data_IF_029621901844
#
_entry.id   IF_029621901844
#
_cell.length_a   1.000
_cell.length_b   1.000
_cell.length_c   1.000
_cell.angle_alpha   90.00
_cell.angle_beta   90.00
_cell.angle_gamma   90.00
#
_symmetry.space_group_name_H-M   'P 1'
#
loop_
_entity.id
_entity.type
_entity.pdbx_description
1 polymer ?
#
# COMPACT_ATOMS: atom_id res chain seq x y z
N UNK A 1 -57.09 58.04 10.87
CA UNK A 1 -56.20 57.05 9.73
C UNK A 1 -55.25 56.34 10.24
N UNK A 2 -54.81 55.53 11.21
CA UNK A 2 -53.65 54.86 11.68
C UNK A 2 -53.20 53.92 11.26
N UNK A 3 -52.45 53.07 9.79
CA UNK A 3 -52.67 51.18 9.71
C UNK A 3 -51.41 51.18 10.38
N UNK A 4 -51.43 50.38 11.27
CA UNK A 4 -50.60 49.72 12.00
C UNK A 4 -50.25 48.42 11.38
N UNK A 5 -49.06 48.23 10.54
CA UNK A 5 -48.52 46.83 9.47
C UNK A 5 -48.12 45.64 10.75
N UNK A 6 -48.65 44.68 10.85
CA UNK A 6 -48.35 43.56 11.34
C UNK A 6 -47.18 43.22 10.62
N UNK A 7 -45.77 42.68 10.91
CA UNK A 7 -44.77 41.71 10.30
C UNK A 7 -44.89 40.37 10.74
N UNK A 8 -44.96 39.21 9.81
CA UNK A 8 -44.89 37.83 10.68
C UNK A 8 -43.23 38.02 10.91
N UNK A 9 -43.19 37.67 12.03
CA UNK A 9 -42.36 36.47 12.90
C UNK A 9 -41.58 35.00 12.23
N UNK A 10 -40.91 34.90 11.04
CA UNK A 10 -40.85 33.64 10.22
C UNK A 10 -39.51 33.07 11.12
N UNK A 11 -39.89 32.07 11.93
CA UNK A 11 -39.00 31.03 12.48
C UNK A 11 -37.94 30.24 11.54
N UNK A 12 -36.92 30.97 11.07
CA UNK A 12 -36.42 29.77 10.56
C UNK A 12 -35.25 28.69 11.20
N UNK A 13 -36.36 27.69 11.35
CA UNK A 13 -35.76 26.08 11.15
C UNK A 13 -34.38 25.98 10.73
N UNK A 14 -33.60 26.34 11.34
CA UNK A 14 -32.30 25.65 10.97
C UNK A 14 -31.85 24.28 11.12
N UNK A 15 -32.98 23.36 9.93
CA UNK A 15 -32.11 21.74 10.23
C UNK A 15 -30.88 22.09 9.84
N UNK A 16 -29.92 21.84 10.81
CA UNK A 16 -29.06 20.70 10.95
C UNK A 16 -29.27 19.86 10.16
N UNK A 17 -28.40 19.27 8.62
CA UNK A 17 -28.36 17.85 8.04
C UNK A 17 -27.77 17.19 9.18
N UNK A 18 -28.48 15.98 9.71
CA UNK A 18 -27.38 15.30 10.06
C UNK A 18 -26.47 14.54 9.43
N UNK A 19 -24.82 14.84 8.81
CA UNK A 19 -24.54 14.64 8.30
C UNK A 19 -23.55 13.24 8.96
N UNK A 20 -24.75 11.97 8.69
CA UNK A 20 -24.04 10.73 9.40
C UNK A 20 -22.33 10.69 8.87
N UNK A 21 -21.48 10.02 9.51
CA UNK A 21 -20.19 10.20 8.83
C UNK A 21 -20.11 8.83 7.77
N UNK A 22 -19.91 9.79 6.47
CA UNK A 22 -19.92 8.42 5.30
C UNK A 22 -18.63 7.60 5.65
N UNK A 23 -19.31 6.81 5.85
CA UNK A 23 -17.91 5.27 5.48
C UNK A 23 -17.47 5.18 4.45
N UNK A 24 -15.75 5.17 4.92
CA UNK A 24 -15.10 5.00 3.25
C UNK A 24 -15.16 4.16 2.67
N UNK A 25 -15.36 4.31 1.26
CA UNK A 25 -15.06 3.30 0.72
C UNK A 25 -14.09 2.32 -0.03
N UNK A 26 -12.91 1.99 0.72
CA UNK A 26 -11.84 1.99 1.02
C UNK A 26 -11.83 0.27 0.16
N UNK A 27 -10.71 0.36 -0.96
CA UNK A 27 -10.52 -0.90 -1.65
C UNK A 27 -9.66 -1.96 -0.51
N UNK A 28 -9.13 -1.50 0.15
CA UNK A 28 -8.24 -2.54 1.00
C UNK A 28 -8.56 -2.70 2.33
N UNK A 29 -8.39 -1.68 3.00
CA UNK A 29 -9.17 -1.85 4.41
C UNK A 29 -11.07 -1.77 4.07
N UNK A 30 -10.89 -2.11 5.69
CA UNK A 30 -12.62 -2.35 6.18
C UNK A 30 -13.21 -0.99 6.58
N UNK A 31 -13.72 0.04 5.59
CA UNK A 31 -14.27 1.23 6.52
C UNK A 31 -15.05 0.75 7.08
N UNK A 32 -16.26 -0.27 7.27
CA UNK A 32 -16.63 -0.07 8.70
C UNK A 32 -15.75 -0.38 10.30
N UNK A 33 -14.78 -0.97 9.73
CA UNK A 33 -13.77 -1.16 10.53
C UNK A 33 -13.28 0.06 11.20
N UNK A 34 -12.90 1.20 9.70
CA UNK A 34 -12.45 2.33 10.32
C UNK A 34 -13.30 3.32 10.98
N UNK A 35 -14.46 3.30 10.92
CA UNK A 35 -15.09 3.92 10.95
C UNK A 35 -15.44 3.56 12.62
N UNK A 36 -15.33 2.00 13.19
CA UNK A 36 -15.90 1.62 14.36
C UNK A 36 -14.83 2.26 15.37
N UNK A 37 -13.41 2.04 14.21
CA UNK A 37 -12.38 2.36 15.50
C UNK A 37 -12.17 3.83 15.88
N UNK A 38 -12.64 5.27 15.22
CA UNK A 38 -13.22 6.13 15.00
C UNK A 38 -13.95 6.37 16.39
N UNK A 39 -14.68 5.64 16.50
CA UNK A 39 -16.42 5.67 17.19
C UNK A 39 -15.63 5.35 18.89
N UNK A 40 -14.55 4.51 18.73
CA UNK A 40 -13.92 3.61 19.84
C UNK A 40 -12.85 4.78 20.23
N UNK A 41 -12.27 5.72 19.60
CA UNK A 41 -11.30 6.64 19.75
C UNK A 41 -11.94 7.58 20.66
N UNK A 42 -13.22 8.03 19.79
CA UNK A 42 -14.12 9.39 20.94
C UNK A 42 -14.35 8.77 22.33
N UNK A 43 -14.74 7.46 22.63
CA UNK A 43 -14.62 6.84 23.70
C UNK A 43 -13.79 6.65 24.80
N UNK A 44 -12.43 7.17 24.04
CA UNK A 44 -11.65 7.06 25.12
C UNK A 44 -11.00 6.00 24.77
N UNK A 45 -10.88 5.10 24.27
CA UNK A 45 -10.17 3.74 23.95
C UNK A 45 -8.39 3.92 24.43
N UNK A 46 -7.97 3.13 25.17
CA UNK A 46 -6.58 3.98 25.53
C UNK A 46 -5.38 3.33 24.53
N UNK A 47 -5.44 1.93 24.08
CA UNK A 47 -4.39 1.61 23.38
C UNK A 47 -4.57 2.75 21.66
N UNK A 48 -6.21 2.85 21.77
CA UNK A 48 -5.97 3.30 20.09
C UNK A 48 -5.80 4.98 20.47
N UNK A 49 -5.70 5.74 21.03
CA UNK A 49 -5.44 6.59 21.78
C UNK A 49 -3.98 7.04 21.97
N UNK A 50 -3.32 6.10 22.32
CA UNK A 50 -1.78 5.79 22.31
C UNK A 50 -1.48 5.82 20.66
N UNK A 51 -1.91 5.30 19.76
CA UNK A 51 -1.64 4.65 18.45
C UNK A 51 -1.69 6.09 17.73
N UNK A 52 -2.91 6.67 18.35
CA UNK A 52 -3.12 8.25 17.73
C UNK A 52 -2.53 9.30 17.55
N UNK A 53 -1.83 9.36 19.22
CA UNK A 53 -0.25 9.77 18.72
C UNK A 53 0.71 9.94 18.35
N UNK A 54 1.07 8.81 18.10
CA UNK A 54 2.29 8.15 16.99
C UNK A 54 1.48 8.63 15.20
N UNK A 55 0.44 8.08 14.87
CA UNK A 55 -0.14 8.58 13.71
C UNK A 55 -0.29 10.32 13.57
N UNK A 56 0.25 11.08 15.05
CA UNK A 56 -0.48 12.54 15.01
C UNK A 56 0.87 13.05 14.66
N UNK A 57 1.91 12.42 15.27
CA UNK A 57 3.22 12.89 15.20
C UNK A 57 4.29 12.71 13.71
N UNK A 58 3.44 11.08 12.70
CA UNK A 58 4.13 10.81 11.79
C UNK A 58 3.13 11.58 10.73
N UNK A 59 1.66 12.40 11.10
CA UNK A 59 1.30 13.12 10.13
C UNK A 59 1.89 14.87 10.11
N UNK A 60 2.13 15.19 11.33
CA UNK A 60 2.54 16.44 11.52
C UNK A 60 4.20 16.15 11.26
N UNK A 61 5.24 14.92 11.20
CA UNK A 61 6.14 15.09 10.16
C UNK A 61 6.25 15.60 8.77
N UNK A 62 4.93 14.62 8.47
CA UNK A 62 5.06 14.91 6.56
C UNK A 62 4.23 16.65 6.16
N UNK A 63 3.70 17.20 7.01
CA UNK A 63 3.38 18.44 6.81
C UNK A 63 4.18 19.90 6.20
N UNK A 64 5.57 19.54 6.35
CA UNK A 64 6.14 20.54 5.98
C UNK A 64 6.87 20.15 4.50
N UNK A 65 6.68 18.76 4.19
CA UNK A 65 7.74 18.14 2.80
C UNK A 65 6.65 18.34 1.90
N UNK A 66 7.07 17.82 0.42
CA UNK A 66 6.91 17.49 -0.42
C UNK A 66 6.11 19.36 -1.10
N UNK A 67 4.99 19.02 -2.12
CA UNK A 67 4.46 17.30 -2.76
C UNK A 67 5.61 16.95 -3.45
N UNK A 68 5.87 15.76 -3.81
CA UNK A 68 6.78 15.43 -4.71
C UNK A 68 5.81 14.82 -6.07
N UNK A 69 7.29 14.77 -6.87
CA UNK A 69 6.49 14.88 -8.85
C UNK A 69 7.79 14.05 -9.52
N UNK A 70 7.48 13.48 -9.93
CA UNK A 70 7.91 12.72 -11.58
C UNK A 70 8.57 13.84 -11.85
N UNK A 71 8.46 14.87 -12.30
CA UNK A 71 9.23 16.08 -13.03
C UNK A 71 10.01 16.94 -12.19
N UNK A 72 10.11 16.46 -11.50
CA UNK A 72 11.27 17.23 -10.17
C UNK A 72 12.50 16.81 -11.06
N UNK A 73 12.77 15.71 -12.07
CA UNK A 73 14.56 15.28 -12.01
C UNK A 73 14.71 16.40 -13.13
N UNK A 74 15.80 16.09 -13.73
CA UNK A 74 16.31 17.37 -14.93
C UNK A 74 16.62 16.74 -15.88
N UNK A 75 16.29 15.16 -16.06
CA UNK A 75 16.76 14.31 -17.56
C UNK A 75 15.54 13.66 -16.94
N UNK A 76 14.68 13.54 -18.39
CA UNK A 76 13.97 12.17 -18.85
C UNK A 76 14.17 11.12 -19.03
N UNK A 77 13.88 10.00 -18.39
CA UNK A 77 14.53 8.47 -18.82
C UNK A 77 14.65 7.97 -20.56
N UNK A 78 15.70 7.75 -20.75
CA UNK A 78 15.39 6.88 -22.18
C UNK A 78 14.14 6.55 -22.98
N UNK A 79 14.67 7.13 -23.79
CA UNK A 79 13.07 7.03 -24.73
C UNK A 79 11.92 7.59 -23.91
N UNK A 80 11.49 8.02 -23.38
CA UNK A 80 10.53 8.55 -22.28
C UNK A 80 10.73 10.37 -22.01
N UNK A 81 9.49 10.87 -21.08
CA UNK A 81 9.60 12.01 -20.84
C UNK A 81 9.57 12.57 -19.49
N UNK A 82 9.77 14.02 -19.17
CA UNK A 82 9.42 14.25 -17.68
C UNK A 82 8.85 13.58 -16.68
N UNK A 83 7.06 13.25 -17.29
CA UNK A 83 5.95 12.89 -16.86
C UNK A 83 6.44 10.99 -16.74
N UNK A 84 7.57 10.60 -17.35
CA UNK A 84 7.35 9.30 -16.79
C UNK A 84 8.16 8.73 -15.90
N UNK A 85 7.48 7.71 -14.60
CA UNK A 85 8.10 7.44 -13.83
C UNK A 85 9.05 6.67 -14.34
N UNK A 86 10.76 7.03 -13.89
CA UNK A 86 12.17 6.45 -13.82
C UNK A 86 12.79 5.85 -12.49
N UNK A 87 12.82 4.62 -12.46
CA UNK A 87 13.71 4.05 -11.48
C UNK A 87 14.87 3.21 -11.85
N UNK A 88 15.97 2.87 -11.00
CA UNK A 88 16.89 1.77 -11.38
C UNK A 88 17.00 0.35 -10.70
N UNK A 89 17.09 -0.62 -11.75
CA UNK A 89 17.33 -2.01 -10.39
C UNK A 89 18.30 -1.92 -9.05
N UNK A 90 17.52 -2.29 -7.98
CA UNK A 90 18.57 -2.23 -6.83
C UNK A 90 19.37 -2.74 -6.98
N UNK A 91 19.67 -4.06 -7.21
CA UNK A 91 20.70 -5.66 -6.96
C UNK A 91 21.72 -5.45 -8.50
N UNK A 92 21.65 -4.24 -9.45
CA UNK A 92 22.36 -4.09 -10.52
C UNK A 92 23.79 -3.59 -10.36
N UNK A 93 24.76 -3.82 -10.10
CA UNK A 93 26.15 -2.91 -10.01
C UNK A 93 26.94 -3.06 -11.38
N UNK A 94 28.02 -1.71 -11.39
CA UNK A 94 28.74 -1.70 -12.44
C UNK A 94 29.38 -3.11 -12.57
N UNK A 95 29.92 -3.48 -13.87
CA UNK A 95 30.97 -4.74 -14.29
C UNK A 95 32.81 -3.99 -13.97
N UNK A 96 33.52 -4.71 -13.00
CA UNK A 96 34.97 -3.86 -12.36
C UNK A 96 35.39 -4.10 -13.13
N UNK A 97 35.68 -5.47 -14.35
CA UNK A 97 35.94 -6.00 -15.62
C UNK A 97 36.12 -5.28 -17.13
N UNK A 98 35.12 -3.88 -16.55
CA UNK A 98 34.77 -3.41 -18.20
C UNK A 98 35.20 -1.98 -17.95
N UNK A 99 35.30 -1.01 -19.10
CA UNK A 99 36.52 0.08 -18.38
C UNK A 99 34.96 0.97 -18.56
N UNK A 100 33.72 0.73 -18.81
CA UNK A 100 32.60 1.89 -19.25
C UNK A 100 31.34 0.97 -17.49
N UNK A 101 31.76 -0.50 -17.23
CA UNK A 101 31.54 -0.65 -15.96
C UNK A 101 30.08 -1.43 -16.97
N UNK A 102 29.80 -2.05 -18.20
CA UNK A 102 29.00 -2.68 -18.74
C UNK A 102 29.54 -3.96 -19.09
N UNK A 103 28.42 -4.91 -19.17
CA UNK A 103 26.61 -4.41 -18.66
C UNK A 103 27.28 -4.75 -17.50
N UNK A 104 25.84 -4.24 -16.44
CA UNK A 104 25.81 -4.72 -15.05
C UNK A 104 25.70 -6.08 -14.80
N UNK A 105 26.27 -6.52 -13.70
CA UNK A 105 26.11 -7.91 -12.96
C UNK A 105 24.93 -7.50 -11.88
N UNK A 106 24.29 -8.68 -11.58
CA UNK A 106 23.45 -8.92 -10.70
C UNK A 106 24.10 -9.37 -9.32
N UNK A 107 23.36 -8.94 -8.03
CA UNK A 107 24.28 -9.27 -6.99
C UNK A 107 22.93 -8.94 -5.90
N UNK A 108 22.22 -10.15 -5.69
CA UNK A 108 21.20 -10.43 -5.62
C UNK A 108 21.24 -9.95 -3.11
N UNK A 109 20.21 -8.71 -3.34
CA UNK A 109 20.23 -8.28 -1.64
C UNK A 109 21.32 -7.08 -1.24
N UNK A 110 22.20 -6.63 -2.57
CA UNK A 110 23.27 -5.95 -2.19
C UNK A 110 22.80 -4.60 -2.50
N UNK A 111 22.11 -3.52 -2.37
CA UNK A 111 22.10 -2.94 -2.98
C UNK A 111 22.58 -1.79 -4.00
N UNK A 112 22.51 -1.24 -4.95
CA UNK A 112 23.43 -0.38 -5.40
C UNK A 112 23.51 0.55 -5.20
N UNK A 113 24.07 2.05 -4.36
CA UNK A 113 23.42 3.04 -4.09
C UNK A 113 23.22 4.08 -5.35
N UNK A 114 23.66 3.64 -6.35
CA UNK A 114 23.28 5.00 -7.74
C UNK A 114 21.71 4.90 -7.98
N UNK A 115 20.87 3.92 -8.06
CA UNK A 115 19.63 4.10 -7.80
C UNK A 115 19.15 5.26 -6.64
N UNK A 116 20.09 5.81 -6.16
CA UNK A 116 19.39 7.06 -5.91
C UNK A 116 19.71 8.31 -6.59
N UNK A 117 20.23 8.46 -7.59
CA UNK A 117 20.23 9.01 -8.68
C UNK A 117 19.35 9.15 -9.12
N UNK A 118 18.48 7.54 -9.57
CA UNK A 118 16.63 8.06 -9.83
C UNK A 118 15.58 8.63 -8.71
N UNK A 119 15.54 9.44 -8.56
CA UNK A 119 14.80 10.31 -7.23
C UNK A 119 13.25 9.68 -7.58
N UNK A 120 12.91 9.26 -8.32
CA UNK A 120 11.61 8.96 -8.38
C UNK A 120 10.74 7.62 -7.80
N UNK A 121 12.08 7.18 -7.09
CA UNK A 121 11.72 5.66 -6.44
C UNK A 121 11.49 6.29 -5.18
N UNK A 122 12.14 7.31 -4.62
CA UNK A 122 12.41 7.47 -3.05
C UNK A 122 11.12 8.61 -3.48
N UNK A 123 10.64 9.34 -3.97
CA UNK A 123 9.60 10.18 -4.12
C UNK A 123 8.22 9.87 -4.25
N UNK A 124 7.91 8.70 -5.02
CA UNK A 124 7.17 8.05 -5.03
C UNK A 124 6.43 7.05 -2.97
N UNK A 125 7.71 7.04 -2.61
CA UNK A 125 7.50 5.87 -1.42
C UNK A 125 6.98 7.14 -0.57
N UNK A 126 7.33 8.45 -0.56
CA UNK A 126 7.45 9.53 0.69
C UNK A 126 5.92 10.05 -0.34
N UNK A 127 5.65 9.81 -1.46
CA UNK A 127 4.16 10.59 -1.64
C UNK A 127 3.43 9.22 -1.55
N UNK A 128 3.24 8.41 -1.32
CA UNK A 128 2.67 6.62 -0.92
C UNK A 128 2.61 7.73 0.62
N UNK A 129 3.30 7.31 1.38
CA UNK A 129 3.82 7.56 2.90
C UNK A 129 2.97 8.27 3.72
N UNK A 130 3.22 9.60 3.15
CA UNK A 130 2.99 10.89 3.26
C UNK A 130 0.98 11.08 3.03
N UNK A 131 0.79 10.64 2.08
CA UNK A 131 -0.66 10.80 1.25
C UNK A 131 -1.41 9.82 2.42
N UNK A 132 -1.19 8.89 2.57
CA UNK A 132 -1.74 7.36 2.96
C UNK A 132 -1.68 7.69 5.17
N UNK A 133 -0.57 8.71 5.67
CA UNK A 133 -0.37 8.97 6.85
C UNK A 133 -1.16 9.98 7.48
N UNK A 134 -1.61 11.21 6.76
CA UNK A 134 -2.09 12.33 6.71
C UNK A 134 -3.40 12.65 6.43
N UNK A 135 -3.92 11.13 5.22
CA UNK A 135 -5.69 10.61 5.37
C UNK A 135 -6.24 10.26 6.79
N UNK A 136 -5.43 9.60 7.04
CA UNK A 136 -5.82 8.86 8.21
C UNK A 136 -5.75 9.16 9.45
N UNK A 137 -4.91 10.31 10.09
CA UNK A 137 -4.47 11.38 10.45
C UNK A 137 -5.60 11.94 10.51
N UNK A 138 -6.20 13.00 9.52
CA UNK A 138 -6.99 13.74 8.69
C UNK A 138 -8.33 13.17 9.53
N UNK A 139 -8.75 11.81 9.19
CA UNK A 139 -9.57 11.29 9.22
C UNK A 139 -10.13 10.75 10.70
N UNK A 140 -9.23 10.49 11.98
CA UNK A 140 -9.12 10.24 13.32
C UNK A 140 -9.34 11.31 13.57
N UNK A 141 -8.79 12.81 13.47
CA UNK A 141 -8.61 13.92 14.47
C UNK A 141 -9.16 15.15 14.18
N UNK A 142 -9.58 14.94 12.81
CA UNK A 142 -10.74 16.50 12.03
C UNK A 142 -9.81 17.37 11.56
N UNK A 143 -8.42 17.39 11.76
CA UNK A 143 -7.69 18.33 11.43
C UNK A 143 -7.33 19.15 10.16
N UNK A 144 -7.68 20.12 10.03
CA UNK A 144 -8.13 20.13 7.98
C UNK A 144 -6.80 20.18 7.51
N UNK A 145 -5.95 20.89 7.73
CA UNK A 145 -4.20 20.77 7.72
C UNK A 145 -4.01 19.48 7.16
N UNK A 146 -4.05 18.46 7.45
CA UNK A 146 -3.78 16.91 6.83
C UNK A 146 -4.53 16.39 5.68
N UNK A 147 -5.95 16.57 5.65
CA UNK A 147 -5.96 16.38 4.34
C UNK A 147 -5.91 17.29 2.87
N UNK A 148 -5.91 18.60 3.50
CA UNK A 148 -5.36 19.59 2.55
C UNK A 148 -4.08 19.35 1.91
N UNK A 149 -3.44 18.63 2.64
CA UNK A 149 -2.16 18.42 1.99
C UNK A 149 -2.01 17.07 1.79
N UNK A 150 -2.19 15.97 2.27
CA UNK A 150 -2.65 14.92 1.46
C UNK A 150 -3.62 14.84 -0.10
N UNK A 151 -4.31 15.83 -0.41
CA UNK A 151 -5.05 16.59 -1.59
C UNK A 151 -4.23 16.92 -2.22
N UNK A 152 -3.37 17.99 -1.92
CA UNK A 152 -2.35 18.95 -2.72
C UNK A 152 -1.02 17.60 -3.05
N UNK A 153 -0.50 16.58 -2.63
CA UNK A 153 0.17 15.60 -2.64
C UNK A 153 -0.46 14.88 -3.92
N UNK A 154 -1.28 14.20 -3.41
CA UNK A 154 -2.25 13.52 -4.98
C UNK A 154 -2.42 14.17 -6.09
N UNK A 155 -2.67 15.34 -5.83
CA UNK A 155 -3.32 16.31 -7.01
C UNK A 155 -1.76 16.42 -8.38
N UNK A 156 -0.65 16.72 -7.23
CA UNK A 156 0.93 17.02 -7.99
C UNK A 156 0.99 15.74 -8.92
N UNK A 157 1.09 14.76 -7.56
CA UNK A 157 1.71 13.37 -8.46
C UNK A 157 0.53 12.90 -9.64
N UNK A 158 -0.81 12.86 -9.80
CA UNK A 158 -1.64 12.16 -10.77
C UNK A 158 -2.41 12.72 -11.11
N UNK A 159 -2.78 14.24 -11.11
CA UNK A 159 -3.65 14.88 -11.85
C UNK A 159 -3.30 16.67 -12.59
N UNK A 160 -2.82 16.80 -12.05
CA UNK A 160 -2.20 18.42 -12.24
C UNK A 160 -0.96 17.88 -13.29
N UNK A 161 -1.45 18.64 -14.39
CA UNK A 161 -1.11 18.58 -16.01
C UNK A 161 0.80 19.04 -16.17
N UNK A 162 0.95 19.74 -15.56
CA UNK A 162 2.04 20.50 -14.78
C UNK A 162 3.66 18.97 -14.18
N UNK A 163 2.94 18.42 -13.56
CA UNK A 163 3.24 17.26 -12.59
C UNK A 163 3.29 15.97 -12.48
N UNK A 164 1.85 15.39 -13.13
CA UNK A 164 1.62 14.27 -13.30
C UNK A 164 1.80 13.50 -13.70
N UNK A 165 2.76 12.48 -12.77
CA UNK A 165 3.08 10.98 -13.36
C UNK A 165 1.96 10.44 -15.07
N UNK A 166 2.88 9.91 -15.74
CA UNK A 166 1.67 9.30 -16.76
C UNK A 166 1.44 7.77 -16.03
N UNK A 167 0.26 7.80 -16.96
CA UNK A 167 -0.23 6.16 -16.04
C UNK A 167 0.50 5.07 -16.55
N UNK A 168 1.38 4.80 -16.80
CA UNK A 168 2.76 3.85 -17.13
C UNK A 168 4.10 3.46 -16.09
N UNK A 169 4.59 2.09 -15.81
CA UNK A 169 5.96 1.80 -15.55
C UNK A 169 7.16 1.43 -16.69
N UNK A 170 7.05 2.06 -17.95
CA UNK A 170 7.83 1.39 -18.56
C UNK A 170 9.12 2.08 -18.62
N UNK A 171 9.65 2.41 -17.60
CA UNK A 171 10.70 2.99 -17.68
C UNK A 171 11.26 2.46 -15.91
N UNK A 172 10.48 1.83 -14.89
CA UNK A 172 10.92 0.93 -13.97
C UNK A 172 11.99 0.18 -13.83
N UNK A 173 12.40 0.50 -12.89
CA UNK A 173 14.41 -0.70 -12.63
C UNK A 173 14.90 -1.01 -13.95
N UNK A 174 15.46 0.05 -14.95
CA UNK A 174 16.09 0.09 -15.31
C UNK A 174 17.59 -0.52 -15.21
N UNK A 175 18.05 -1.11 -16.12
CA UNK A 175 19.08 -2.03 -15.91
C UNK A 175 20.47 -1.09 -16.67
N UNK A 176 21.04 -0.25 -15.96
CA UNK A 176 21.81 0.39 -17.53
C UNK A 176 22.80 -0.24 -18.55
N UNK A 177 22.62 0.20 -19.73
CA UNK A 177 23.10 -0.47 -20.39
C UNK A 177 22.97 -1.80 -21.16
N UNK A 178 21.92 -2.34 -20.34
CA UNK A 178 20.55 -3.32 -20.98
C UNK A 178 19.28 -3.09 -21.42
N UNK A 179 18.17 -1.86 -20.20
CA UNK A 179 16.87 -2.13 -21.04
C UNK A 179 16.76 -0.47 -20.36
N UNK A 180 15.56 0.06 -21.17
CA UNK A 180 14.89 1.29 -20.71
C UNK A 180 13.99 1.25 -19.52
N UNK A 181 13.79 0.14 -19.10
CA UNK A 181 13.30 -0.42 -17.88
C UNK A 181 12.07 -2.06 -17.96
N UNK A 182 11.59 -2.73 -17.06
CA UNK A 182 11.54 -3.97 -17.09
C UNK A 182 10.21 -4.01 -16.11
N UNK A 183 9.65 -5.68 -16.34
CA UNK A 183 8.57 -6.12 -15.59
C UNK A 183 8.69 -6.00 -13.94
N UNK A 184 9.53 -6.54 -13.98
CA UNK A 184 9.71 -6.20 -12.48
C UNK A 184 9.67 -5.00 -11.42
N UNK A 185 10.09 -3.77 -12.38
CA UNK A 185 9.50 -2.56 -11.55
C UNK A 185 8.45 -2.69 -11.57
N UNK A 186 7.15 -2.98 -11.94
CA UNK A 186 5.77 -2.80 -11.58
C UNK A 186 5.71 -2.94 -9.96
N UNK A 187 6.54 -4.14 -8.96
CA UNK A 187 6.92 -3.76 -7.87
C UNK A 187 7.31 -2.89 -7.41
N UNK A 188 8.11 -1.61 -7.68
CA UNK A 188 8.00 -0.45 -7.59
C UNK A 188 6.85 0.25 -6.76
N UNK A 189 5.50 0.40 -7.37
CA UNK A 189 4.15 0.46 -7.06
C UNK A 189 3.36 -0.57 -6.12
N UNK A 190 3.21 -1.72 -6.38
CA UNK A 190 2.74 -3.05 -6.07
C UNK A 190 2.78 -2.85 -4.45
N UNK A 191 3.96 -2.74 -3.92
CA UNK A 191 4.18 -2.96 -2.52
C UNK A 191 3.32 -2.00 -2.05
N UNK A 192 2.89 -0.55 -2.07
CA UNK A 192 2.24 0.36 -1.29
C UNK A 192 1.22 0.80 -2.25
N UNK A 193 1.20 1.42 -3.48
CA UNK A 193 0.32 1.95 -4.04
C UNK A 193 -1.24 1.90 -3.28
N UNK A 194 -1.75 0.83 -3.01
CA UNK A 194 -3.17 0.45 -2.92
C UNK A 194 -3.43 1.73 -1.56
N UNK A 195 -2.36 2.14 -0.69
CA UNK A 195 -2.58 2.36 0.48
C UNK A 195 -2.99 4.03 0.08
N UNK A 196 -2.55 4.28 -1.32
CA UNK A 196 -3.10 5.83 -2.00
C UNK A 196 -4.65 5.40 -2.05
N UNK A 197 -4.82 4.52 -2.69
CA UNK A 197 -6.25 4.58 -3.17
C UNK A 197 -7.12 4.31 -1.59
N UNK A 198 -6.75 3.66 -0.79
CA UNK A 198 -7.88 4.09 0.60
C UNK A 198 -7.57 5.08 1.27
N UNK A 199 -6.37 6.18 0.82
CA UNK A 199 -6.12 7.00 1.38
C UNK A 199 -6.93 8.24 0.62
N UNK A 200 -6.90 8.25 -0.46
CA UNK A 200 -8.03 8.41 -1.15
C UNK A 200 -9.61 8.58 -1.16
N UNK A 201 -9.98 7.66 -0.72
CA UNK A 201 -11.48 7.19 -0.87
C UNK A 201 -11.65 7.55 0.60
N UNK A 202 -11.18 7.63 1.76
CA UNK A 202 -10.92 8.21 3.03
C UNK A 202 -11.42 9.96 2.80
N UNK A 203 -10.61 10.43 1.78
CA UNK A 203 -10.32 12.15 2.10
C UNK A 203 -12.16 12.36 0.97
N UNK A 204 -12.16 11.48 -0.02
CA UNK A 204 -13.93 11.49 -0.17
C UNK A 204 -14.86 11.46 0.37
N UNK A 205 -14.21 10.99 1.89
CA UNK A 205 -15.71 11.31 2.95
C UNK A 205 -15.82 12.74 3.32
N UNK A 206 -15.56 13.78 2.65
CA UNK A 206 -15.58 15.56 2.80
C UNK A 206 -14.51 15.82 3.42
N UNK A 207 -13.44 15.32 2.93
CA UNK A 207 -12.20 16.06 3.38
C UNK A 207 -12.44 17.63 2.50
N UNK A 208 -11.83 18.66 2.99
CA UNK A 208 -11.43 19.75 2.77
C UNK A 208 -10.92 19.26 1.75
N UNK A 209 -10.43 20.57 0.42
CA UNK A 209 -9.54 20.56 -0.85
C UNK A 209 -9.70 19.36 -1.94
N UNK A 210 -10.81 18.64 -1.49
CA UNK A 210 -10.65 17.08 -2.41
C UNK A 210 -12.39 17.11 -2.86
N UNK A 211 -12.89 17.70 -3.95
CA UNK A 211 -14.04 17.72 -4.62
C UNK A 211 -14.47 16.24 -5.22
N UNK A 212 -15.61 16.00 -5.59
CA UNK A 212 -15.77 14.95 -6.22
C UNK A 212 -15.36 15.04 -8.14
N UNK A 213 -14.93 16.29 -8.41
CA UNK A 213 -13.96 16.29 -9.76
C UNK A 213 -12.77 15.89 -9.57
N UNK A 214 -11.84 16.56 -8.44
CA UNK A 214 -10.80 15.57 -7.93
C UNK A 214 -10.30 13.89 -8.14
N UNK A 215 -11.51 13.45 -7.32
CA UNK A 215 -11.65 12.00 -6.83
C UNK A 215 -12.52 11.66 -8.84
N UNK A 216 -12.94 12.03 -9.24
CA UNK A 216 -13.44 12.19 -10.79
C UNK A 216 -11.81 11.34 -11.61
N UNK A 217 -10.85 12.58 -11.67
CA UNK A 217 -9.61 12.88 -12.18
C UNK A 217 -8.79 11.48 -11.68
N UNK A 218 -8.93 11.55 -10.69
CA UNK A 218 -7.79 10.46 -9.98
C UNK A 218 -8.60 8.97 -10.19
N UNK A 219 -9.74 8.67 -10.59
CA UNK A 219 -9.89 7.18 -11.03
C UNK A 219 -10.10 7.63 -12.47
N UNK A 220 -10.29 8.55 -13.64
CA UNK A 220 -9.35 8.03 -14.92
C UNK A 220 -7.93 7.88 -14.96
N UNK A 221 -7.11 8.36 -14.46
CA UNK A 221 -5.60 7.92 -14.16
C UNK A 221 -5.35 6.61 -13.60
N UNK A 222 -6.24 5.82 -12.71
CA UNK A 222 -6.34 4.74 -12.37
C UNK A 222 -6.92 4.11 -13.39
N UNK A 223 -8.04 4.20 -14.06
CA UNK A 223 -8.56 3.68 -15.50
C UNK A 223 -6.98 3.21 -16.45
N UNK A 224 -6.55 4.26 -16.76
CA UNK A 224 -5.67 4.26 -17.95
C UNK A 224 -4.60 3.67 -17.32
N UNK A 225 -3.92 3.56 -15.51
CA UNK A 225 -3.25 2.37 -15.30
C UNK A 225 -3.60 1.04 -15.36
N UNK A 226 -4.86 0.82 -14.91
CA UNK A 226 -5.29 -0.52 -15.05
C UNK A 226 -5.33 -1.15 -16.65
N UNK A 227 -5.48 -0.30 -17.59
CA UNK A 227 -5.22 -0.85 -18.74
C UNK A 227 -4.08 -1.47 -18.96
N UNK A 228 -3.20 -0.47 -18.57
CA UNK A 228 -1.68 -0.42 -18.75
C UNK A 228 -1.46 -2.07 -18.36
N UNK A 229 -1.42 -1.64 -16.44
CA UNK A 229 -1.30 -3.05 -16.14
C UNK A 229 -2.09 -4.55 -16.46
N UNK A 230 -2.87 -4.48 -17.11
CA UNK A 230 -4.12 -5.58 -17.89
C UNK A 230 -2.95 -6.01 -18.92
N UNK A 231 -2.46 -5.41 -19.91
CA UNK A 231 -2.32 -4.72 -21.52
C UNK A 231 -1.16 -5.09 -22.03
N UNK A 232 -0.48 -4.31 -21.01
CA UNK A 232 1.02 -4.35 -21.53
C UNK A 232 2.23 -5.56 -21.64
N UNK A 233 3.02 -5.61 -21.99
CA UNK A 233 3.90 -6.42 -21.76
C UNK A 233 4.57 -6.53 -20.40
N UNK A 234 4.94 -5.74 -19.53
CA UNK A 234 5.52 -5.45 -18.48
C UNK A 234 4.45 -5.71 -17.23
N UNK A 235 3.01 -5.50 -16.80
CA UNK A 235 1.74 -5.92 -16.47
C UNK A 235 1.58 -7.50 -16.39
N UNK A 236 1.98 -8.11 -17.43
CA UNK A 236 1.45 -9.30 -18.19
C UNK A 236 2.80 -9.97 -17.73
N UNK A 237 3.76 -9.86 -17.74
CA UNK A 237 4.56 -10.30 -17.60
C UNK A 237 4.45 -10.74 -15.54
N UNK A 238 5.03 -9.30 -14.99
CA UNK A 238 5.05 -9.09 -13.85
C UNK A 238 3.77 -9.96 -13.22
N UNK A 239 2.64 -10.26 -13.66
CA UNK A 239 1.06 -10.68 -12.90
C UNK A 239 1.49 -12.53 -13.36
N UNK A 240 2.02 -12.47 -14.18
CA UNK A 240 2.58 -14.18 -14.37
C UNK A 240 4.03 -14.24 -13.72
N UNK A 241 4.01 -13.78 -12.89
CA UNK A 241 5.27 -14.42 -11.62
C UNK A 241 5.24 -15.29 -10.70
N UNK A 242 5.88 -16.43 -10.37
CA UNK A 242 5.76 -17.40 -9.64
C UNK A 242 5.69 -16.78 -7.92
N UNK A 243 6.60 -16.30 -8.10
CA UNK A 243 6.92 -15.40 -6.48
C UNK A 243 6.00 -14.44 -6.21
N UNK A 244 6.64 -13.72 -5.20
CA UNK A 244 6.10 -12.66 -4.06
C UNK A 244 5.61 -11.46 -5.59
N UNK A 245 6.23 -10.98 -6.45
CA UNK A 245 6.19 -10.33 -7.76
C UNK A 245 4.88 -10.59 -8.26
N UNK A 246 4.47 -11.39 -8.60
CA UNK A 246 3.03 -12.18 -9.41
C UNK A 246 2.24 -11.84 -7.94
N UNK A 247 1.90 -12.27 -6.91
CA UNK A 247 0.90 -11.77 -5.56
C UNK A 247 0.54 -10.45 -5.69
N UNK A 248 1.98 -9.42 -6.07
CA UNK A 248 1.69 -8.06 -5.46
C UNK A 248 1.27 -7.61 -6.56
N UNK A 249 1.37 -7.61 -8.12
CA UNK A 249 1.05 -7.47 -9.35
C UNK A 249 -0.72 -7.93 -9.26
N UNK A 250 -1.00 -8.65 -9.24
CA UNK A 250 -2.04 -9.02 -9.06
C UNK A 250 -3.12 -8.67 -7.78
N UNK A 251 -2.67 -8.08 -6.79
CA UNK A 251 -3.05 -7.15 -5.86
C UNK A 251 -3.68 -6.20 -5.95
N UNK A 252 -2.76 -5.58 -6.60
CA UNK A 252 -2.59 -4.25 -7.33
C UNK A 252 -3.80 -4.29 -8.15
N UNK A 253 -3.80 -4.69 -8.77
CA UNK A 253 -4.49 -5.35 -10.03
C UNK A 253 -6.12 -4.92 -9.29
N UNK A 254 -6.23 -6.11 -8.82
CA UNK A 254 -7.42 -6.20 -7.87
C UNK A 254 -8.16 -4.86 -7.12
N UNK A 255 -7.50 -4.24 -6.20
CA UNK A 255 -7.72 -3.30 -6.02
C UNK A 255 -8.21 -2.01 -6.63
N UNK A 256 -7.22 -1.84 -7.73
CA UNK A 256 -7.37 -0.66 -8.72
C UNK A 256 -8.91 -0.91 -9.50
N UNK A 257 -8.75 -2.29 -10.10
CA UNK A 257 -10.30 -2.38 -10.57
C UNK A 257 -11.57 -2.73 -9.31
N UNK A 258 -11.31 -2.70 -8.54
CA UNK A 258 -12.33 -2.36 -6.91
C UNK A 258 -12.61 -1.06 -7.29
N UNK A 259 -11.43 -0.01 -6.90
CA UNK A 259 -11.38 1.58 -6.76
C UNK A 259 -11.98 1.61 -8.15
N UNK A 260 -12.02 1.63 -9.36
CA UNK A 260 -12.51 2.37 -10.63
C UNK A 260 -13.63 1.67 -10.56
N UNK A 261 -14.42 0.95 -10.19
CA UNK A 261 -15.29 -0.30 -10.71
C UNK A 261 -16.00 -1.36 -10.79
N UNK A 262 -14.48 -2.02 -11.38
CA UNK A 262 -14.65 -3.44 -12.19
C UNK A 262 -15.16 -4.22 -10.95
N UNK A 263 -16.20 -4.60 -10.44
CA UNK A 263 -16.01 -6.07 -9.35
C UNK A 263 -15.66 -7.21 -9.96
N UNK A 264 -16.42 -7.08 -11.30
CA UNK A 264 -15.92 -8.39 -12.27
C UNK A 264 -14.47 -8.85 -12.41
N UNK A 265 -14.11 -8.10 -12.90
CA UNK A 265 -12.11 -8.32 -12.71
C UNK A 265 -11.94 -8.71 -11.41
N UNK A 266 -12.32 -7.97 -10.15
CA UNK A 266 -11.71 -8.27 -8.96
C UNK A 266 -12.51 -9.47 -8.06
N UNK A 267 -13.50 -9.58 -8.70
CA UNK A 267 -13.90 -11.42 -8.46
C UNK A 267 -12.87 -12.05 -9.40
N UNK A 268 -12.58 -12.21 -10.35
CA UNK A 268 -12.14 -13.19 -11.62
C UNK A 268 -10.13 -13.16 -10.71
N UNK A 269 -10.16 -12.37 -10.04
CA UNK A 269 -8.76 -12.03 -9.62
C UNK A 269 -8.98 -12.56 -7.90
N UNK A 270 -9.62 -12.18 -7.53
CA UNK A 270 -9.95 -12.85 -6.33
C UNK A 270 -10.35 -14.95 -6.25
N UNK A 271 -10.43 -14.90 -7.41
CA UNK A 271 -10.63 -16.48 -7.57
C UNK A 271 -9.37 -17.12 -8.20
N UNK A 272 -8.51 -16.07 -8.92
CA UNK A 272 -7.17 -16.55 -8.66
C UNK A 272 -6.08 -16.56 -7.61
N UNK A 273 -6.49 -15.63 -7.09
CA UNK A 273 -5.51 -15.94 -5.75
C UNK A 273 -5.73 -16.96 -4.70
N UNK A 274 -6.78 -18.24 -4.73
CA UNK A 274 -6.48 -19.71 -4.67
C UNK A 274 -5.71 -20.74 -5.35
N UNK A 275 -5.37 -20.21 -6.56
CA UNK A 275 -4.28 -21.01 -7.33
C UNK A 275 -3.04 -20.05 -7.42
N UNK A 276 -2.84 -19.14 -6.92
CA UNK A 276 -1.50 -18.48 -6.23
C UNK A 276 -1.17 -19.18 -4.80
N UNK A 277 -2.03 -19.32 -3.99
CA UNK A 277 -1.75 -19.87 -3.00
C UNK A 277 -1.58 -21.26 -2.93
N UNK A 278 -2.45 -22.24 -3.75
CA UNK A 278 -2.09 -23.43 -4.14
C UNK A 278 -0.48 -24.01 -4.58
N UNK A 279 0.24 -22.84 -5.30
CA UNK A 279 1.20 -22.99 -5.90
C UNK A 279 2.63 -22.34 -5.21
N UNK A 280 2.71 -21.79 -3.85
CA UNK A 280 3.19 -20.45 -3.35
C UNK A 280 3.13 -20.59 -2.37
N UNK A 281 2.34 -21.53 -1.42
CA UNK A 281 2.56 -21.64 -0.27
C UNK A 281 2.33 -23.35 0.19
N UNK A 282 3.11 -23.92 0.91
CA UNK A 282 2.82 -25.24 1.20
C UNK A 282 2.07 -26.21 2.27
N UNK A 283 1.90 -27.23 2.77
CA UNK A 283 0.71 -27.39 3.46
C UNK A 283 1.33 -27.29 4.94
N UNK A 284 2.80 -27.05 5.49
CA UNK A 284 2.78 -26.41 6.78
C UNK A 284 3.18 -24.92 7.18
N UNK A 285 2.82 -24.47 5.79
CA UNK A 285 2.77 -22.73 5.78
C UNK A 285 4.02 -21.90 4.98
N UNK A 286 5.41 -22.91 5.00
CA UNK A 286 6.37 -22.60 3.84
C UNK A 286 6.40 -21.74 2.52
N UNK A 287 7.16 -21.02 2.13
CA UNK A 287 6.76 -20.08 0.98
C UNK A 287 8.24 -20.52 0.10
N UNK A 288 8.11 -21.95 -1.13
CA UNK A 288 9.99 -22.33 -0.77
C UNK A 288 10.51 -20.86 -2.13
N UNK A 289 9.80 -20.60 -2.88
CA UNK A 289 10.51 -19.25 -3.79
C UNK A 289 10.99 -18.28 -2.54
N UNK A 290 10.29 -17.60 -1.58
CA UNK A 290 10.98 -16.73 -0.69
C UNK A 290 11.69 -17.00 0.10
N UNK A 291 11.67 -18.44 0.57
CA UNK A 291 12.90 -19.45 1.41
C UNK A 291 13.92 -19.35 1.07
N UNK A 292 13.76 -19.19 -0.35
CA UNK A 292 14.89 -19.67 -0.52
C UNK A 292 16.18 -18.28 -1.33
N UNK A 293 15.52 -17.20 -0.32
CA UNK A 293 16.30 -15.89 -0.82
C UNK A 293 17.03 -15.69 0.10
N UNK A 294 18.74 -14.98 0.44
CA UNK A 294 19.15 -14.21 1.32
C UNK A 294 18.72 -13.58 2.43
N UNK A 295 17.50 -13.19 2.17
CA UNK A 295 16.42 -12.06 3.01
C UNK A 295 14.96 -13.41 2.83
N UNK A 296 14.98 -14.40 3.54
CA UNK A 296 14.33 -15.29 3.24
C UNK A 296 12.86 -14.85 4.80
N UNK A 297 13.44 -14.07 5.53
CA UNK A 297 11.91 -13.80 6.55
C UNK A 297 11.43 -12.54 6.25
N UNK A 298 12.12 -11.41 5.67
CA UNK A 298 12.07 -10.71 4.59
C UNK A 298 10.72 -10.99 3.62
N UNK A 299 11.23 -11.47 2.57
CA UNK A 299 10.33 -12.10 1.64
C UNK A 299 9.14 -13.14 2.18
N UNK A 300 9.34 -13.94 2.70
CA UNK A 300 8.01 -14.59 3.54
C UNK A 300 7.09 -13.91 4.15
N UNK A 301 7.82 -12.38 4.57
CA UNK A 301 6.45 -11.53 5.75
C UNK A 301 5.95 -10.67 4.33
N UNK A 302 6.78 -10.42 3.49
CA UNK A 302 6.82 -9.68 2.10
C UNK A 302 5.49 -10.08 1.26
N UNK A 303 5.95 -11.07 0.95
CA UNK A 303 4.62 -12.14 0.25
C UNK A 303 3.21 -12.59 1.14
N UNK A 304 3.41 -12.43 2.19
CA UNK A 304 2.01 -12.64 3.30
C UNK A 304 1.52 -11.33 3.42
N UNK A 305 1.92 -10.46 3.67
CA UNK A 305 1.24 -8.90 3.47
C UNK A 305 0.51 -9.11 2.61
N UNK A 306 0.81 -9.34 1.15
CA UNK A 306 0.08 -9.15 0.02
C UNK A 306 -0.84 -9.84 -0.72
N UNK A 307 -0.77 -10.97 0.38
CA UNK A 307 -2.20 -12.53 0.59
C UNK A 307 -2.70 -11.55 1.09
N UNK A 308 -2.88 -11.18 2.50
CA UNK A 308 -3.25 -10.66 3.81
C UNK A 308 -4.17 -9.30 3.28
N UNK A 309 -3.65 -8.43 2.27
CA UNK A 309 -4.15 -7.54 1.63
C UNK A 309 -4.82 -7.99 0.52
N UNK A 310 -4.76 -8.83 -0.13
CA UNK A 310 -5.69 -9.21 -1.44
C UNK A 310 -7.15 -10.07 -0.47
N UNK A 311 -6.44 -10.88 1.18
CA UNK A 311 -7.91 -11.57 1.29
C UNK A 311 -8.61 -10.21 1.70
N UNK A 312 -8.23 -8.93 2.46
CA UNK A 312 -9.16 -8.26 2.04
C UNK A 312 -9.98 -7.59 1.30
N UNK A 313 -9.46 -7.23 0.38
CA UNK A 313 -9.93 -6.58 -1.34
C UNK A 313 -10.79 -8.12 -1.95
N UNK A 314 -10.85 -9.06 -1.64
CA UNK A 314 -11.22 -10.30 -1.83
C UNK A 314 -12.98 -10.24 -1.16
N UNK A 315 -12.13 -9.91 0.28
CA UNK A 315 -13.55 -9.89 1.26
C UNK A 315 -14.99 -9.54 0.60
N UNK A 316 -14.63 -7.80 -0.06
CA UNK A 316 -15.28 -6.80 -0.91
C UNK A 316 -16.34 -7.80 -1.37
N UNK A 317 -15.90 -8.48 -2.55
CA UNK A 317 -16.50 -9.57 -3.73
C UNK A 317 -16.83 -10.83 -3.11
N UNK A 318 -16.85 -11.22 -1.93
CA UNK A 318 -17.20 -12.38 -1.33
C UNK A 318 -16.60 -13.83 -1.73
N UNK A 319 -15.27 -13.24 -1.89
CA UNK A 319 -14.30 -14.71 -1.25
C UNK A 319 -13.73 -14.33 -0.18
N UNK A 320 -13.46 -15.26 0.64
CA UNK A 320 -12.85 -15.94 1.60
C UNK A 320 -11.66 -16.18 1.75
N UNK A 321 -10.22 -15.58 1.37
CA UNK A 321 -8.71 -16.35 1.37
C UNK A 321 -8.56 -16.74 2.59
N UNK A 322 -9.00 -15.83 3.45
CA UNK A 322 -8.40 -16.52 4.94
C UNK A 322 -9.08 -18.01 5.17
N UNK A 323 -10.16 -18.33 4.88
CA UNK A 323 -10.71 -19.67 5.24
C UNK A 323 -10.53 -20.60 3.93
N UNK A 324 -10.21 -20.33 3.04
CA UNK A 324 -9.64 -21.01 1.81
C UNK A 324 -8.32 -22.01 2.25
N UNK A 325 -8.67 -23.09 2.21
CA UNK A 325 -7.92 -24.37 2.09
C UNK A 325 -7.66 -24.72 0.55
N UNK A 326 -6.02 -24.79 0.43
CA UNK A 326 -5.58 -25.55 -0.88
C UNK A 326 -6.00 -27.01 -1.10
N UNK A 327 -5.99 -27.94 -1.72
CA UNK A 327 -6.11 -29.57 -1.73
C UNK A 327 -5.07 -29.62 -1.47
N UNK A 328 -3.87 -29.49 -1.22
CA UNK A 328 -2.91 -30.37 -0.24
C UNK A 328 -2.63 -30.42 1.41
N UNK A 329 -3.79 -28.75 1.89
CA UNK A 329 -3.91 -28.02 2.83
C UNK A 329 -3.10 -26.76 3.13
N UNK A 330 -2.44 -26.10 1.57
CA UNK A 330 -2.33 -24.96 1.95
C UNK A 330 -3.07 -23.92 2.53
N UNK A 331 -2.48 -22.63 2.86
CA UNK A 331 -3.97 -21.93 3.31
C UNK A 331 -2.58 -20.48 4.10
N UNK A 332 -3.51 -19.46 3.90
CA UNK A 332 -2.79 -18.13 4.68
C UNK A 332 -2.93 -18.58 6.25
N UNK A 333 -3.44 -19.25 6.94
CA UNK A 333 -3.88 -19.65 7.87
C UNK A 333 -1.78 -20.62 8.25
N UNK A 334 -2.27 -21.33 7.90
CA UNK A 334 -0.34 -21.74 8.00
C UNK A 334 0.81 -20.81 7.46
N UNK A 335 0.06 -19.85 6.48
CA UNK A 335 1.24 -19.56 6.35
C UNK A 335 2.02 -18.30 7.27
N UNK A 336 0.50 -17.73 8.20
CA UNK A 336 0.77 -16.97 9.49
C UNK A 336 1.72 -17.96 10.64
N UNK A 337 1.08 -18.90 10.79
CA UNK A 337 1.70 -20.08 12.04
C UNK A 337 2.91 -20.32 11.12
N UNK A 338 3.66 -20.43 10.24
CA UNK A 338 4.75 -20.52 10.00
C UNK A 338 5.68 -19.45 10.33
N UNK A 339 5.36 -17.90 10.53
CA UNK A 339 5.98 -16.82 10.87
C UNK A 339 6.44 -16.32 11.91
N UNK A 340 5.00 -16.81 13.27
CA UNK A 340 4.84 -17.01 14.10
C UNK A 340 6.16 -17.16 14.95
N UNK A 341 6.95 -18.01 15.35
CA UNK A 341 7.83 -18.37 15.94
C UNK A 341 9.14 -17.44 15.87
N UNK A 342 9.48 -17.09 14.70
CA UNK A 342 10.12 -16.08 14.58
C UNK A 342 9.93 -14.45 15.11
N UNK A 343 8.46 -14.62 14.99
CA UNK A 343 7.63 -12.78 15.01
C UNK A 343 7.94 -12.42 16.82
N UNK A 344 7.72 -14.20 17.36
CA UNK A 344 7.89 -13.54 18.98
C UNK A 344 9.11 -14.04 20.02
N UNK A 345 9.99 -15.16 19.11
CA UNK A 345 11.14 -15.86 19.45
C UNK A 345 12.98 -14.91 18.68
N UNK A 346 12.40 -13.86 18.17
CA UNK A 346 13.21 -13.52 16.99
C UNK A 346 14.50 -14.46 16.15
N UNK A 347 15.50 -13.92 16.22
CA UNK A 347 16.15 -14.64 14.84
C UNK A 347 16.41 -16.25 15.01
N UNK A 348 16.71 -16.38 16.37
CA UNK A 348 16.69 -17.80 16.97
C UNK A 348 16.00 -18.73 16.45
N UNK A 349 14.86 -18.37 16.58
CA UNK A 349 13.55 -19.07 15.42
C UNK A 349 13.12 -19.29 14.07
N UNK A 350 14.13 -18.86 13.62
CA UNK A 350 14.23 -18.76 11.89
C UNK A 350 15.22 -19.09 11.48
N UNK A 351 15.22 -20.21 10.83
CA UNK A 351 16.09 -21.79 10.27
C UNK A 351 16.24 -21.58 9.13
N UNK A 352 15.99 -20.47 8.61
CA UNK A 352 16.30 -20.01 6.70
C UNK A 352 17.70 -19.08 6.43
N UNK A 353 18.36 -18.31 5.36
CA UNK A 353 18.79 -17.77 5.24
C UNK A 353 18.48 -16.71 5.37
N UNK A 354 19.46 -15.22 6.15
CA UNK A 354 18.22 -14.05 6.40
C UNK A 354 19.50 -13.24 6.92
N UNK A 355 19.56 -11.83 5.92
CA UNK A 355 20.46 -10.85 5.89
C UNK A 355 19.69 -9.78 6.91
N UNK A 356 20.51 -9.27 7.91
CA UNK A 356 19.79 -8.39 8.59
C UNK A 356 18.24 -8.69 8.95
N UNK A 357 18.14 -9.51 10.05
CA UNK A 357 16.92 -10.35 10.37
C UNK A 357 16.23 -8.79 11.56
N UNK A 358 15.06 -8.63 11.04
CA UNK A 358 14.50 -7.69 11.16
C UNK A 358 12.87 -8.12 12.19
N UNK A 359 13.01 -8.18 13.09
CA UNK A 359 12.07 -8.80 13.76
C UNK A 359 10.26 -8.64 13.81
N UNK A 360 10.57 -7.16 13.93
CA UNK A 360 9.05 -6.53 13.37
C UNK A 360 8.61 -6.82 11.98
N UNK A 361 8.79 -7.12 11.23
CA UNK A 361 8.76 -7.43 9.81
C UNK A 361 7.67 -8.54 10.14
N UNK A 362 6.94 -9.39 10.74
CA UNK A 362 6.05 -10.19 11.07
C UNK A 362 5.03 -9.37 11.33
N UNK A 363 5.27 -8.20 12.37
CA UNK A 363 4.13 -7.69 13.20
C UNK A 363 3.15 -7.57 12.68
N UNK A 364 2.21 -7.00 11.78
CA UNK A 364 1.67 -6.68 10.84
C UNK A 364 0.00 -7.71 10.36
N UNK A 365 1.36 -8.45 9.89
CA UNK A 365 0.83 -9.88 9.45
C UNK A 365 0.11 -10.75 10.36
N UNK A 366 0.77 -10.57 11.55
CA UNK A 366 0.43 -11.25 12.89
C UNK A 366 -0.90 -10.49 13.14
N UNK A 367 -0.82 -9.14 13.20
CA UNK A 367 -2.18 -8.10 14.35
C UNK A 367 -3.32 -8.40 12.83
N UNK A 368 -3.00 -8.71 11.83
CA UNK A 368 -4.55 -9.04 10.58
C UNK A 368 -4.75 -10.35 10.48
N UNK A 369 -4.18 -11.11 10.48
CA UNK A 369 -3.93 -12.66 11.24
C UNK A 369 -5.42 -12.67 12.31
N UNK A 370 -4.63 -11.83 13.18
CA UNK A 370 -5.76 -11.85 14.67
C UNK A 370 -6.82 -11.29 14.71
N UNK A 371 -6.89 -10.16 14.14
CA UNK A 371 -8.27 -9.14 14.05
C UNK A 371 -9.42 -10.17 12.73
N UNK A 372 -8.89 -11.16 12.02
CA UNK A 372 -9.22 -12.11 10.94
C UNK A 372 -9.86 -13.50 11.83
N UNK A 373 -9.86 -13.44 12.73
CA UNK A 373 -9.90 -14.59 13.78
C UNK A 373 -8.90 -15.72 13.93
N UNK A 374 -7.62 -15.74 13.14
CA UNK A 374 -6.58 -16.74 13.20
C UNK A 374 -6.58 -17.11 15.18
N UNK A 375 -6.47 -18.61 15.34
CA UNK A 375 -6.86 -18.55 16.72
C UNK A 375 -4.76 -18.63 17.28
N UNK A 376 -4.31 -19.15 16.39
CA UNK A 376 -2.84 -18.87 16.81
C UNK A 376 -2.26 -17.06 16.71
N UNK A 377 -2.74 -16.66 15.86
CA UNK A 377 -1.84 -15.37 16.16
C UNK A 377 -2.53 -14.28 17.16
N UNK A 378 -3.95 -14.33 17.56
CA UNK A 378 -4.47 -14.00 18.75
C UNK A 378 -3.81 -14.31 19.99
N UNK A 379 -2.63 -15.33 19.90
CA UNK A 379 -2.37 -15.61 21.10
C UNK A 379 -0.88 -15.09 21.48
N UNK A 380 -0.41 -14.78 20.48
CA UNK A 380 0.98 -13.80 20.32
C UNK A 380 0.82 -12.64 20.06
N UNK A 381 -0.53 -11.96 19.60
CA UNK A 381 -0.91 -10.96 19.39
C UNK A 381 -0.32 -9.66 20.38
N UNK A 382 -0.59 -9.52 21.26
CA UNK A 382 0.33 -8.87 22.19
C UNK A 382 1.44 -8.77 22.73
N UNK A 383 2.47 -9.95 21.91
CA UNK A 383 3.80 -10.10 22.52
C UNK A 383 4.93 -9.38 21.47
N UNK A 384 4.21 -9.12 20.20
CA UNK A 384 4.77 -8.81 18.97
C UNK A 384 5.51 -7.37 19.46
N UNK A 385 6.59 -7.42 18.52
CA UNK A 385 7.94 -6.30 18.58
C UNK A 385 7.28 -5.33 17.37
N UNK A 386 7.03 -3.99 18.23
CA UNK A 386 6.31 -2.98 17.45
C UNK A 386 7.71 -2.30 16.36
N UNK A 387 7.66 -1.64 15.65
CA UNK A 387 8.30 -0.92 14.65
C UNK A 387 9.14 0.39 15.01
N UNK A 388 10.28 0.38 14.55
CA UNK A 388 10.73 1.82 15.26
C UNK A 388 9.63 3.21 14.80
N UNK A 389 8.74 2.98 13.73
CA UNK A 389 7.72 4.10 14.09
C UNK A 389 6.63 4.17 14.86
N UNK A 390 7.05 2.87 15.35
CA UNK A 390 5.62 2.98 16.47
C UNK A 390 4.51 1.85 15.98
N UNK A 391 3.79 1.18 16.54
CA UNK A 391 2.35 0.27 16.35
C UNK A 391 1.22 1.02 15.85
N UNK A 392 0.56 1.56 14.74
CA UNK A 392 -0.33 1.98 14.35
C UNK A 392 -1.11 1.18 13.76
N UNK A 393 -0.83 -0.27 13.68
CA UNK A 393 -1.69 -1.24 12.44
C UNK A 393 -3.35 -0.71 13.02
N UNK A 394 -3.84 -1.03 14.81
CA UNK A 394 -5.30 -0.93 14.61
C UNK A 394 -5.94 0.24 14.05
N UNK A 395 -5.25 1.61 13.83
CA UNK A 395 -5.94 2.68 12.73
C UNK A 395 -5.69 2.50 11.58
N UNK A 396 -5.13 1.41 10.81
CA UNK A 396 -5.11 1.29 9.82
C UNK A 396 -5.03 -0.45 9.80
N UNK A 397 -6.04 -1.11 9.76
CA UNK A 397 -6.36 -2.38 9.58
C UNK A 397 -5.84 -3.52 8.62
N UNK A 398 -4.94 -3.18 7.69
CA UNK A 398 -4.22 -4.05 6.33
C UNK A 398 -3.02 -4.30 6.80
N UNK A 399 -2.42 -5.43 6.68
CA UNK A 399 -0.69 -5.50 6.81
C UNK A 399 -0.33 -4.46 5.70
N UNK A 400 1.12 -3.67 6.33
CA UNK A 400 1.82 -3.51 5.47
C UNK A 400 3.48 -3.83 5.82
N UNK A 401 4.34 -3.75 4.63
CA UNK A 401 5.90 -3.95 4.55
C UNK A 401 6.02 -3.27 5.59
N UNK A 402 6.72 -3.35 6.94
CA UNK A 402 7.38 -2.75 8.20
C UNK A 402 8.74 -2.50 7.63
N UNK A 403 9.60 -3.36 7.00
CA UNK A 403 11.06 -3.73 6.60
C UNK A 403 11.34 -3.48 5.60
N UNK A 404 11.05 -2.01 4.55
CA UNK A 404 11.28 -1.61 3.14
C UNK A 404 13.07 -1.60 3.06
N UNK A 405 13.07 -2.42 2.08
CA UNK A 405 14.78 -2.01 1.59
C UNK A 405 14.84 -1.00 0.92
N UNK A 406 14.33 -0.12 0.74
CA UNK A 406 14.33 1.58 0.64
C UNK A 406 14.58 2.83 1.84
N UNK A 407 15.23 3.28 2.00
CA UNK A 407 15.67 3.94 3.14
C UNK A 407 15.17 5.18 2.80
N UNK A 408 14.06 6.01 3.68
CA UNK A 408 12.99 6.89 3.53
C UNK A 408 13.61 8.18 3.95
#
# INVERSE_FOLDING_TARGET
MHIVSLLPLTWLLTATASSHPQIPQTPVIDGHLLSQTKHRLQAGDPKLTSALKILTRQADYWLDKGPWTVTSKSTAPPNGTLHDYASQAPYFWPNPNSPDGCPYTEKDGQRNPEVDKYTDRLNVSRMFNSTYVLSLAWYYTGKPAYAKHAAKIVKTWFTDPKTAMNPNLNHAQIVPCANDGRSIGVIDFSQEYTNVLDAVAILSTGAPDWSPKDMAAFQDWNRRFLVWLKDSPFGKAEAAAKNNHGTFANMQIAAIALFTGDRKLTSQLAQLAKTFINNQITANGSQPDELARTKSFHYANFNLGAYLRWALISNKVGVDLIRYKGPQGQSLVKAVEFVIPAAVGGASKWSYPELDFTQYAATDNVHAAALAGVCAAKKVDGRLVAPPGGDIFYLRPAAQQLDSIVQL
#
